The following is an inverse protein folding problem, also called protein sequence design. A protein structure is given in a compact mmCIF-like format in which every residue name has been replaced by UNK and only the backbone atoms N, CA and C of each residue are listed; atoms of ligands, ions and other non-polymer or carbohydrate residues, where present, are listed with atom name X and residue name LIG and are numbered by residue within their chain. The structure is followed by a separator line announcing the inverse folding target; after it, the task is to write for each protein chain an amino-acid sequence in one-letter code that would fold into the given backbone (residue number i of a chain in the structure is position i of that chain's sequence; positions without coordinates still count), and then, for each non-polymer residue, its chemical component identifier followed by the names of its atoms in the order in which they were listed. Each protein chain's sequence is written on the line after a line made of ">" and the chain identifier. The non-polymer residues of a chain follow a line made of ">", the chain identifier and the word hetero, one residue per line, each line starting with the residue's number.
data_IF_495932013865
#
_entry.id   IF_495932013865
#
_cell.length_a   1.000
_cell.length_b   1.000
_cell.length_c   1.000
_cell.angle_alpha   90.00
_cell.angle_beta   90.00
_cell.angle_gamma   90.00
#
_symmetry.space_group_name_H-M   'P 1'
#
loop_
_entity.id
_entity.type
_entity.pdbx_description
1 polymer ?
#
# COMPACT_ATOMS: atom_id res chain seq x y z
N UNK A 1 -0.98 4.65 14.32
CA UNK A 1 -0.02 5.33 13.84
C UNK A 1 0.52 6.92 14.59
N UNK A 2 1.32 7.26 13.93
CA UNK A 2 2.06 8.37 13.99
C UNK A 2 1.78 10.03 13.49
N UNK A 3 1.72 11.00 13.99
CA UNK A 3 1.03 11.91 13.39
C UNK A 3 1.52 12.31 12.14
N UNK A 4 1.17 12.25 11.35
CA UNK A 4 1.70 12.72 9.53
C UNK A 4 1.70 11.46 9.27
N UNK A 5 1.26 10.13 9.59
CA UNK A 5 1.95 8.55 9.16
C UNK A 5 0.71 8.88 7.71
N UNK A 6 1.35 7.75 7.13
CA UNK A 6 0.95 7.50 5.64
C UNK A 6 1.06 5.97 5.62
N UNK A 7 -0.33 5.63 4.82
CA UNK A 7 -0.95 4.43 5.20
C UNK A 7 -1.19 4.10 3.78
N UNK A 8 -0.25 2.98 2.65
CA UNK A 8 -0.45 2.68 1.07
C UNK A 8 -1.15 1.39 1.09
N UNK A 9 -2.38 1.00 0.32
CA UNK A 9 -2.77 0.46 -0.04
C UNK A 9 -2.91 -0.33 -0.82
N UNK A 10 -1.96 -1.51 -1.04
CA UNK A 10 -1.81 -2.29 -1.71
C UNK A 10 -2.73 -3.85 -2.73
N UNK A 11 -3.67 -3.93 -1.60
CA UNK A 11 -4.78 -4.56 -1.57
C UNK A 11 -5.52 -4.77 -0.34
N UNK A 12 -6.74 -5.54 -0.50
CA UNK A 12 -7.46 -5.74 0.39
C UNK A 12 -7.97 -7.28 0.59
N UNK A 13 -7.03 -8.19 0.61
CA UNK A 13 -6.92 -9.65 0.31
C UNK A 13 -7.94 -9.90 1.60
N UNK A 14 -7.98 -9.72 3.12
CA UNK A 14 -9.25 -10.33 3.26
C UNK A 14 -10.50 -9.72 3.40
N UNK A 15 -10.94 -9.03 1.80
CA UNK A 15 -12.23 -9.03 1.37
C UNK A 15 -12.31 -9.49 -0.10
N UNK A 16 -11.70 -10.06 -0.42
CA UNK A 16 -11.65 -11.10 -1.66
C UNK A 16 -12.44 -12.14 -1.43
N UNK A 17 -12.92 -12.46 -0.38
CA UNK A 17 -13.87 -13.43 0.04
C UNK A 17 -14.94 -13.20 0.60
N UNK A 18 -16.00 -13.69 0.88
CA UNK A 18 -17.42 -13.17 1.72
C UNK A 18 -17.93 -12.38 1.00
N UNK A 19 -19.41 -12.04 2.16
CA UNK A 19 -20.28 -11.70 1.30
C UNK A 19 -20.13 -10.39 1.04
N UNK A 20 -20.63 -9.98 -0.11
CA UNK A 20 -20.25 -8.65 -0.61
C UNK A 20 -20.65 -7.40 0.27
N UNK A 21 -20.17 -6.38 0.63
CA UNK A 21 -20.29 -4.97 1.66
C UNK A 21 -20.31 -5.45 2.48
N UNK A 22 -19.01 -6.80 3.30
CA UNK A 22 -18.38 -6.75 4.52
C UNK A 22 -18.03 -5.14 5.10
N UNK A 23 -18.58 -4.90 6.17
CA UNK A 23 -18.17 -3.16 6.83
C UNK A 23 -16.72 -3.09 6.92
N UNK A 24 -16.36 -1.91 6.01
CA UNK A 24 -15.30 -1.54 6.53
C UNK A 24 -14.53 -1.02 7.66
N UNK A 25 -13.34 -0.91 8.35
CA UNK A 25 -12.42 -0.61 9.27
C UNK A 25 -13.26 0.10 10.30
N UNK A 26 -13.36 0.22 11.51
CA UNK A 26 -14.54 1.16 11.76
C UNK A 26 -13.52 2.38 12.12
N UNK A 27 -13.55 3.78 12.28
CA UNK A 27 -13.10 5.11 12.55
C UNK A 27 -12.15 5.38 11.58
N UNK A 28 -12.08 4.83 10.25
CA UNK A 28 -10.82 5.44 9.79
C UNK A 28 -10.92 6.80 9.23
N UNK A 29 -12.23 7.57 8.98
CA UNK A 29 -12.23 8.92 8.88
C UNK A 29 -11.98 9.51 10.38
N UNK A 30 -11.70 9.22 11.13
CA UNK A 30 -11.70 10.29 12.56
C UNK A 30 -9.86 9.61 12.71
N UNK A 31 -9.66 8.67 12.34
CA UNK A 31 -8.09 8.62 12.33
C UNK A 31 -7.46 9.24 11.59
N UNK A 32 -7.79 9.30 10.36
CA UNK A 32 -7.33 10.38 9.09
C UNK A 32 -7.17 11.71 9.66
N UNK A 33 -8.18 12.22 10.37
CA UNK A 33 -8.43 13.96 10.46
C UNK A 33 -7.77 13.91 11.50
N UNK A 34 -7.53 13.10 12.63
CA UNK A 34 -6.91 13.62 13.91
C UNK A 34 -5.59 13.17 14.17
N UNK A 35 -4.89 12.47 13.44
CA UNK A 35 -3.60 11.96 12.84
C UNK A 35 -2.74 12.81 11.44
N UNK A 36 -3.85 13.38 10.73
CA UNK A 36 -3.45 13.77 10.05
C UNK A 36 -2.45 13.15 8.54
N UNK A 37 -3.42 11.53 8.60
CA UNK A 37 -2.55 10.57 7.46
C UNK A 37 -3.15 11.04 6.45
N UNK A 38 -1.90 10.85 5.73
CA UNK A 38 -2.12 10.26 3.78
C UNK A 38 -1.93 8.72 3.55
N UNK A 39 -3.56 8.20 3.03
CA UNK A 39 -4.09 7.06 2.56
C UNK A 39 -4.46 6.67 1.46
N UNK A 40 -3.36 5.90 0.40
CA UNK A 40 -3.19 6.10 -1.02
C UNK A 40 -3.33 4.73 -1.55
N UNK A 41 -4.35 4.63 -2.49
CA UNK A 41 -4.35 3.31 -3.26
C UNK A 41 -2.82 3.25 -4.21
N UNK A 42 -1.95 2.02 -4.60
CA UNK A 42 -1.00 1.48 -5.07
C UNK A 42 -1.15 0.56 -6.26
N UNK A 43 -1.08 0.89 -7.53
CA UNK A 43 -1.53 -0.35 -8.12
C UNK A 43 0.13 0.13 -8.93
N UNK A 44 1.30 -1.46 -9.08
CA UNK A 44 2.45 -1.54 -9.33
C UNK A 44 2.51 -0.57 -10.72
N UNK A 45 1.68 -1.29 -11.58
CA UNK A 45 1.34 -0.88 -13.27
C UNK A 45 1.22 0.73 -13.35
N UNK A 46 0.75 1.53 -12.13
CA UNK A 46 0.54 3.24 -12.68
C UNK A 46 2.21 3.50 -12.89
N UNK A 47 3.55 2.69 -12.06
CA UNK A 47 4.39 2.94 -12.39
C UNK A 47 5.23 2.47 -13.29
N UNK A 48 5.25 1.69 -14.44
CA UNK A 48 5.46 1.06 -15.47
C UNK A 48 7.01 1.58 -15.51
N UNK A 49 7.26 3.08 -15.83
CA UNK A 49 8.70 3.57 -16.18
C UNK A 49 9.79 3.53 -15.28
N UNK A 50 9.08 2.87 -14.12
CA UNK A 50 10.11 3.11 -12.93
C UNK A 50 10.44 1.40 -12.67
N UNK A 51 10.15 0.87 -13.74
CA UNK A 51 10.40 -0.79 -12.97
C UNK A 51 12.27 -0.84 -13.67
N UNK A 52 12.55 -0.50 -14.66
CA UNK A 52 14.10 -0.70 -14.65
C UNK A 52 15.03 -0.24 -13.91
N UNK A 53 14.75 1.05 -13.08
CA UNK A 53 15.66 1.48 -11.90
C UNK A 53 14.93 0.60 -10.75
N UNK A 54 13.87 0.40 -10.32
CA UNK A 54 13.51 -0.72 -9.65
C UNK A 54 13.73 -1.97 -9.68
N UNK A 55 14.56 -2.90 -10.74
CA UNK A 55 15.08 -3.78 -11.16
C UNK A 55 16.37 -3.88 -10.67
N UNK A 56 16.82 -2.42 -11.29
CA UNK A 56 18.22 -2.34 -10.62
C UNK A 56 18.87 -3.06 -9.38
N UNK A 57 17.93 -1.86 -8.45
CA UNK A 57 18.01 -1.73 -7.09
C UNK A 57 17.79 -3.23 -6.22
N UNK A 58 16.73 -3.81 -6.69
CA UNK A 58 16.41 -4.77 -6.36
C UNK A 58 17.66 -5.98 -6.27
N UNK A 59 18.28 -5.65 -7.72
CA UNK A 59 19.36 -7.23 -8.24
C UNK A 59 20.54 -6.95 -7.25
N UNK A 60 21.24 -5.09 -6.81
CA UNK A 60 22.10 -4.99 -6.17
C UNK A 60 21.59 -5.64 -4.66
N UNK A 61 20.47 -5.70 -4.02
CA UNK A 61 19.75 -5.87 -2.59
C UNK A 61 20.34 -7.41 -2.44
N UNK A 62 19.83 -8.34 -3.65
CA UNK A 62 19.86 -9.58 -3.71
C UNK A 62 20.29 -10.26 -4.43
N UNK A 63 21.63 -9.97 -5.15
CA UNK A 63 22.58 -10.25 -6.42
C UNK A 63 21.61 -11.84 -6.29
N UNK A 64 21.22 -11.94 -7.51
CA UNK A 64 20.80 -13.27 -8.29
C UNK A 64 21.61 -14.61 -8.49
N UNK A 65 23.17 -14.71 -7.91
CA UNK A 65 24.03 -15.29 -7.95
C UNK A 65 23.86 -16.40 -6.49
N UNK A 66 23.13 -17.30 -6.33
CA UNK A 66 23.60 -18.44 -6.25
C UNK A 66 24.47 -19.04 -6.96
#
# INVERSE_FOLDING_TARGET
>A
MNLHGRVVCCGAVSQYEGPAGSPGPANVPTVLVTKRLAMQGFIVYDFAESFPTALADLEAWFPLAM
#
